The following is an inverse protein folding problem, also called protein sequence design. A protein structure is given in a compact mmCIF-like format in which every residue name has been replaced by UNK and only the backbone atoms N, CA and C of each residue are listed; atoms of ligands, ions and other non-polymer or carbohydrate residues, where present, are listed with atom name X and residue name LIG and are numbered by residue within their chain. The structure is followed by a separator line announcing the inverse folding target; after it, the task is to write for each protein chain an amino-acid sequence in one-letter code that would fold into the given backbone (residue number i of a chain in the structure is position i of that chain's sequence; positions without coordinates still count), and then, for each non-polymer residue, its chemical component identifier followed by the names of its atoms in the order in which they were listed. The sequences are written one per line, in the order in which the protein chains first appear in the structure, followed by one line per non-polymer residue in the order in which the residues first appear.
data_IF_420072986717
#
_entry.id   IF_420072986717
#
_cell.length_a   1.000
_cell.length_b   1.000
_cell.length_c   1.000
_cell.angle_alpha   90.00
_cell.angle_beta   90.00
_cell.angle_gamma   90.00
#
_symmetry.space_group_name_H-M   'P 1'
#
loop_
_entity.id
_entity.type
_entity.pdbx_description
1 polymer ?
#
# COMPACT_ATOMS: atom_id res chain seq x y z
N UNK A 1 -25.69 22.03 3.80
CA UNK A 1 -24.84 20.92 2.67
C UNK A 1 -24.56 19.81 3.56
N UNK A 2 -25.89 18.71 3.75
CA UNK A 2 -25.72 18.17 5.23
C UNK A 2 -25.89 16.93 3.92
N UNK A 3 -24.92 16.13 4.06
CA UNK A 3 -24.93 14.99 3.06
C UNK A 3 -23.84 14.45 2.81
N UNK A 4 -23.37 12.50 3.14
CA UNK A 4 -22.13 11.98 2.83
C UNK A 4 -21.16 11.82 3.59
N UNK A 5 -21.20 12.14 4.90
CA UNK A 5 -20.38 11.69 6.10
C UNK A 5 -20.94 10.60 6.66
N UNK A 6 -20.67 9.51 5.83
CA UNK A 6 -21.58 8.02 5.99
C UNK A 6 -20.99 7.08 5.20
N UNK A 7 -20.13 7.02 4.52
CA UNK A 7 -19.31 6.18 3.21
C UNK A 7 -17.78 6.30 3.23
N UNK A 8 -17.45 7.13 4.06
CA UNK A 8 -16.60 7.18 4.12
C UNK A 8 -15.19 6.58 4.76
N UNK A 9 -15.53 5.46 5.73
CA UNK A 9 -14.27 4.84 6.32
C UNK A 9 -13.64 3.03 5.42
N UNK A 10 -14.78 2.80 4.34
CA UNK A 10 -14.54 1.80 3.45
C UNK A 10 -14.27 2.20 2.12
N UNK A 11 -14.26 3.44 2.05
CA UNK A 11 -13.97 4.67 0.66
C UNK A 11 -12.55 4.86 0.95
N UNK A 12 -11.96 4.90 2.33
CA UNK A 12 -10.44 4.74 1.74
C UNK A 12 -9.61 4.28 1.55
N UNK A 13 -9.54 2.90 2.10
CA UNK A 13 -9.06 1.66 1.71
C UNK A 13 -9.32 1.12 -0.22
N UNK A 14 -10.04 1.46 -0.50
CA UNK A 14 -10.51 1.51 -2.02
C UNK A 14 -10.12 2.16 -2.68
N UNK A 15 -9.84 3.69 -2.74
CA UNK A 15 -9.39 4.95 -3.20
C UNK A 15 -7.89 5.06 -3.10
N UNK A 16 -7.66 4.66 -1.77
CA UNK A 16 -6.11 5.31 -1.71
C UNK A 16 -5.54 4.13 -2.54
N UNK A 17 -5.61 2.91 -2.53
CA UNK A 17 -5.13 1.79 -2.99
C UNK A 17 -4.53 2.22 -4.56
N UNK A 18 -5.40 2.54 -5.24
CA UNK A 18 -5.55 2.60 -6.72
C UNK A 18 -4.30 4.22 -6.99
N UNK A 19 -4.58 5.52 -6.13
CA UNK A 19 -3.74 6.36 -6.27
C UNK A 19 -2.34 6.02 -6.51
N UNK A 20 -1.63 5.33 -4.56
CA UNK A 20 -0.54 4.84 -4.64
C UNK A 20 -0.02 3.84 -5.84
N UNK A 21 -0.61 3.09 -6.01
CA UNK A 21 0.04 1.90 -7.11
C UNK A 21 0.27 3.32 -8.37
N UNK A 22 -0.44 3.58 -8.73
CA UNK A 22 -0.60 4.05 -9.71
C UNK A 22 0.32 5.56 -10.11
N UNK A 23 1.03 5.94 -9.03
CA UNK A 23 2.48 6.65 -8.50
C UNK A 23 3.22 6.16 -9.02
N UNK A 24 3.50 4.88 -8.00
CA UNK A 24 4.24 4.01 -8.21
C UNK A 24 4.65 3.63 -9.70
N UNK A 25 3.82 3.15 -10.24
CA UNK A 25 3.78 2.45 -11.41
C UNK A 25 4.36 3.54 -12.54
N UNK A 26 4.18 4.26 -12.28
CA UNK A 26 4.44 5.95 -13.59
C UNK A 26 5.94 6.36 -13.27
N UNK A 27 6.55 6.53 -12.42
CA UNK A 27 7.92 6.45 -11.39
C UNK A 27 8.69 5.44 -11.68
N UNK A 28 8.11 4.08 -12.08
CA UNK A 28 9.15 2.82 -12.47
C UNK A 28 8.58 2.62 -13.97
N UNK A 29 7.62 2.61 -15.04
CA UNK A 29 7.69 2.57 -16.35
C UNK A 29 7.57 3.67 -17.05
N UNK A 30 7.31 4.91 -16.51
CA UNK A 30 7.77 6.16 -17.49
C UNK A 30 8.67 7.31 -16.90
N UNK A 31 10.03 7.53 -17.78
CA UNK A 31 11.19 7.81 -17.61
C UNK A 31 10.95 9.49 -17.62
N UNK A 32 11.38 10.31 -17.07
CA UNK A 32 11.33 11.84 -16.76
C UNK A 32 11.27 12.94 -18.08
N UNK A 33 12.49 12.02 -19.11
CA UNK A 33 12.52 12.43 -20.17
C UNK A 33 11.47 11.56 -21.39
N UNK A 34 10.92 12.43 -21.63
CA UNK A 34 9.83 11.73 -22.72
C UNK A 34 10.52 12.50 -23.79
N UNK A 35 10.39 11.23 -25.02
CA UNK A 35 11.04 11.44 -26.25
C UNK A 35 9.82 12.00 -27.05
N UNK A 36 8.23 11.03 -26.77
CA UNK A 36 7.57 10.61 -27.74
C UNK A 36 6.13 11.28 -26.89
N UNK A 37 5.15 11.58 -27.33
CA UNK A 37 3.89 12.32 -26.35
C UNK A 37 3.09 10.64 -26.37
N UNK A 38 3.43 9.29 -27.02
CA UNK A 38 2.38 8.69 -26.81
C UNK A 38 3.35 7.59 -26.05
N UNK A 39 2.81 6.70 -25.13
CA UNK A 39 3.26 5.68 -24.54
C UNK A 39 3.88 4.54 -25.63
N UNK A 40 5.05 3.77 -25.41
CA UNK A 40 5.76 2.93 -25.96
C UNK A 40 5.07 2.18 -25.84
N UNK A 41 4.84 0.72 -26.83
CA UNK A 41 4.66 -0.73 -26.36
C UNK A 41 5.53 -1.14 -25.22
N UNK A 42 6.74 -0.74 -24.77
CA UNK A 42 7.58 -1.18 -23.95
C UNK A 42 6.98 -0.62 -22.30
N UNK A 43 6.77 0.61 -22.41
CA UNK A 43 5.88 0.93 -21.20
C UNK A 43 4.47 0.67 -20.90
N UNK A 44 3.53 0.32 -21.90
CA UNK A 44 2.60 -0.33 -21.48
C UNK A 44 2.55 -1.85 -21.05
N UNK A 45 3.52 -3.07 -21.44
CA UNK A 45 3.82 -3.90 -20.88
C UNK A 45 4.65 -3.91 -19.58
N UNK A 46 5.24 -2.85 -19.05
CA UNK A 46 5.73 -2.38 -18.13
C UNK A 46 4.93 -2.14 -17.24
N UNK A 47 3.79 -1.05 -17.14
CA UNK A 47 2.59 -0.83 -16.16
C UNK A 47 2.03 -1.71 -15.69
N UNK A 48 1.35 -3.21 -17.10
CA UNK A 48 0.61 -4.27 -16.97
C UNK A 48 1.42 -5.05 -15.71
N UNK A 49 2.56 -5.39 -16.05
CA UNK A 49 3.58 -5.93 -14.89
C UNK A 49 3.69 -5.40 -13.76
N UNK A 50 3.77 -4.17 -13.67
CA UNK A 50 4.22 -2.94 -11.94
C UNK A 50 2.39 -3.95 -11.62
N UNK A 51 1.46 -3.03 -12.27
CA UNK A 51 0.17 -3.32 -11.46
C UNK A 51 0.02 -5.00 -10.65
N UNK A 52 0.37 -5.85 -11.70
CA UNK A 52 0.43 -7.35 -11.41
C UNK A 52 1.23 -7.47 -10.10
N UNK A 53 2.77 -7.02 -10.14
CA UNK A 53 3.59 -6.84 -8.97
C UNK A 53 3.29 -6.68 -7.91
N UNK A 54 2.67 -5.13 -7.74
CA UNK A 54 2.18 -4.26 -6.37
C UNK A 54 0.78 -5.00 -6.04
N UNK A 55 0.18 -5.03 -6.56
CA UNK A 55 -0.77 -6.18 -5.61
C UNK A 55 -0.45 -7.45 -4.59
N UNK A 56 0.57 -7.75 -5.13
CA UNK A 56 1.88 -9.22 -4.73
C UNK A 56 1.81 -8.60 -4.07
N UNK A 57 2.57 -7.71 -3.82
CA UNK A 57 4.06 -6.98 -2.63
C UNK A 57 2.84 -6.53 -2.07
N UNK A 58 1.66 -6.17 -1.93
CA UNK A 58 0.61 -5.34 -1.11
C UNK A 58 0.21 -6.02 0.16
N UNK A 59 -0.17 -7.51 -0.85
CA UNK A 59 -0.84 -8.67 0.04
C UNK A 59 -0.01 -8.92 1.10
N UNK A 60 1.44 -9.27 0.70
CA UNK A 60 2.77 -9.84 1.69
C UNK A 60 2.66 -8.89 2.34
N UNK A 61 3.04 -7.20 2.41
CA UNK A 61 3.12 -6.72 3.10
C UNK A 61 2.08 -6.80 3.87
N UNK A 62 1.02 -6.81 3.63
CA UNK A 62 -0.53 -6.38 4.80
C UNK A 62 -0.46 -7.47 6.11
N UNK A 63 0.00 -9.17 5.35
CA UNK A 63 0.31 -10.09 6.77
C UNK A 63 0.98 -10.24 7.34
N UNK A 64 2.40 -9.52 7.22
CA UNK A 64 3.64 -9.06 7.40
C UNK A 64 3.33 -8.16 8.18
N UNK A 65 2.43 -6.87 8.18
CA UNK A 65 2.34 -6.11 9.34
C UNK A 65 1.53 -6.23 10.48
N UNK A 66 0.35 -7.45 9.69
CA UNK A 66 -0.36 -8.01 10.84
C UNK A 66 0.26 -8.59 11.93
N UNK A 67 0.91 -9.58 11.66
CA UNK A 67 2.15 -10.52 12.16
C UNK A 67 2.98 -9.79 13.17
N UNK A 68 3.59 -8.24 12.49
CA UNK A 68 4.19 -7.13 13.59
C UNK A 68 3.42 -7.08 14.71
N UNK A 69 2.39 -6.87 14.08
CA UNK A 69 0.95 -5.77 15.32
C UNK A 69 0.99 -7.06 16.36
N UNK A 70 0.93 -8.38 15.80
CA UNK A 70 0.73 -9.32 16.99
C UNK A 70 1.80 -9.41 18.44
N UNK A 71 3.22 -9.60 17.37
CA UNK A 71 4.47 -9.55 17.97
C UNK A 71 4.62 -8.33 19.09
N UNK A 72 4.06 -6.93 18.57
CA UNK A 72 4.62 -6.32 19.39
C UNK A 72 3.34 -6.02 20.48
N UNK A 73 1.75 -6.87 20.34
CA UNK A 73 0.87 -6.77 21.79
C UNK A 73 1.60 -7.85 22.61
N UNK A 74 2.03 -9.07 22.01
CA UNK A 74 2.95 -10.05 22.85
C UNK A 74 4.07 -9.84 23.76
N UNK A 75 4.89 -8.59 23.26
CA UNK A 75 6.11 -8.12 23.56
C UNK A 75 5.75 -7.42 24.51
N UNK A 76 4.62 -5.90 24.66
CA UNK A 76 3.63 -5.25 25.50
C UNK A 76 3.40 -6.00 26.55
N UNK A 77 2.67 -7.02 26.53
CA UNK A 77 2.10 -7.93 27.36
C UNK A 77 3.09 -8.76 28.23
N UNK A 78 4.37 -9.28 27.65
CA UNK A 78 5.48 -9.49 28.46
C UNK A 78 6.23 -8.26 29.61
N UNK A 79 6.39 -7.22 28.91
CA UNK A 79 7.06 -5.69 29.45
C UNK A 79 6.18 -5.93 30.18
N UNK A 80 4.83 -5.72 30.80
CA UNK A 80 3.90 -5.07 31.66
C UNK A 80 3.98 -6.31 32.65
N UNK A 81 4.23 -7.22 32.76
CA UNK A 81 4.35 -8.32 33.77
C UNK A 81 5.59 -8.39 34.29
N UNK A 82 6.82 -8.08 33.78
CA UNK A 82 8.13 -7.49 34.37
C UNK A 82 8.46 -6.53 35.62
N UNK A 83 7.01 -5.12 35.56
CA UNK A 83 7.41 -4.08 36.40
C UNK A 83 6.21 -4.39 37.81
N UNK A 84 5.78 -5.87 38.08
CA UNK A 84 5.30 -5.91 39.29
C UNK A 84 5.69 -6.81 39.80
N UNK A 85 7.02 -7.36 40.18
CA UNK A 85 7.64 -7.54 41.41
C UNK A 85 8.72 -6.21 41.53
N UNK A 86 8.71 -5.94 42.57
CA UNK A 86 9.52 -4.87 43.87
C UNK A 86 7.95 -4.56 44.98
#
# INVERSE_FOLDING_TARGET
REGTVGAEQNCCGVTVLPRRMTQACHLKCVPPHYKEAELSKGESVCLDRCVAKYLDVHERMGKKLTELSLQDEELLKRMQQGTGTA
#
